data_IF_111098885770
#
_entry.id   IF_111098885770
#
_cell.length_a   1.000
_cell.length_b   1.000
_cell.length_c   1.000
_cell.angle_alpha   90.00
_cell.angle_beta   90.00
_cell.angle_gamma   90.00
#
_symmetry.space_group_name_H-M   'P 1'
#
loop_
_entity.id
_entity.type
_entity.pdbx_description
1 polymer ?
#
# COMPACT_ATOMS: atom_id res chain seq x y z
N UNK A 1 -3.36 25.89 -12.78
CA UNK A 1 -2.91 25.07 -13.93
C UNK A 1 -1.96 24.08 -13.36
N UNK A 2 -2.29 22.98 -12.83
CA UNK A 2 -1.14 22.22 -12.45
C UNK A 2 -0.47 21.25 -13.79
N UNK A 3 0.99 21.14 -13.84
CA UNK A 3 1.67 20.69 -14.98
C UNK A 3 0.84 19.49 -15.17
N UNK A 4 0.83 19.36 -16.54
CA UNK A 4 0.59 17.79 -16.65
C UNK A 4 1.39 17.12 -16.36
N UNK A 5 1.11 16.39 -15.13
CA UNK A 5 2.47 15.14 -14.57
C UNK A 5 2.80 14.20 -15.02
N UNK A 6 3.51 14.01 -16.04
CA UNK A 6 3.94 13.02 -16.62
C UNK A 6 4.07 11.51 -16.42
N UNK A 7 3.93 11.15 -15.46
CA UNK A 7 3.83 10.05 -14.30
C UNK A 7 2.24 9.98 -12.99
N UNK A 8 2.21 8.68 -12.97
CA UNK A 8 1.11 8.62 -12.31
C UNK A 8 1.44 7.91 -10.89
N UNK A 9 1.43 7.96 -9.15
CA UNK A 9 1.75 6.98 -8.60
C UNK A 9 0.31 7.00 -8.11
N UNK A 10 -0.03 5.57 -7.66
CA UNK A 10 -1.18 5.00 -7.39
C UNK A 10 -0.31 4.37 -5.84
N UNK A 11 -1.50 4.30 -4.78
CA UNK A 11 -1.24 3.87 -3.70
C UNK A 11 -2.43 3.27 -3.10
N UNK A 12 -1.53 1.69 -2.60
CA UNK A 12 -2.73 0.21 -2.66
C UNK A 12 -2.13 -0.20 -0.69
N UNK A 13 -3.28 0.71 0.14
CA UNK A 13 -2.89 0.09 1.59
C UNK A 13 -4.52 -0.88 2.07
N UNK A 14 -4.13 -0.97 3.47
CA UNK A 14 -5.22 -1.62 4.16
C UNK A 14 -4.58 -2.75 4.91
N UNK A 15 -5.64 -3.37 5.50
CA UNK A 15 -5.04 -4.52 6.46
C UNK A 15 -4.38 -5.50 6.18
N UNK A 16 -3.42 -6.14 7.20
CA UNK A 16 -3.19 -7.40 6.44
C UNK A 16 -3.60 -8.20 5.97
N UNK A 17 -2.80 -9.08 5.18
CA UNK A 17 -3.49 -10.16 4.34
C UNK A 17 -5.22 -10.08 3.69
N UNK A 18 -5.01 -8.78 2.79
CA UNK A 18 -6.38 -8.35 2.47
C UNK A 18 -6.62 -8.29 1.26
N UNK A 19 -5.19 -9.09 0.67
CA UNK A 19 -4.68 -8.90 -0.97
C UNK A 19 -4.62 -7.84 -2.04
N UNK A 20 -3.60 -7.02 -0.81
CA UNK A 20 -3.09 -6.14 -1.71
C UNK A 20 -1.97 -6.03 -2.74
N UNK A 21 -1.08 -6.86 -2.51
CA UNK A 21 0.36 -7.68 -3.10
C UNK A 21 -0.34 -8.40 -4.55
N UNK A 22 -1.29 -8.71 -4.43
CA UNK A 22 -1.95 -9.86 -5.58
C UNK A 22 -2.81 -9.11 -6.16
N UNK A 23 -3.53 -7.98 -5.81
CA UNK A 23 -4.23 -6.76 -6.44
C UNK A 23 -2.82 -6.01 -7.36
N UNK A 24 -1.99 -6.09 -6.77
CA UNK A 24 -0.80 -4.88 -7.60
C UNK A 24 -0.33 -5.75 -8.82
N UNK A 25 0.12 -7.08 -8.31
CA UNK A 25 0.75 -7.98 -9.48
C UNK A 25 -0.29 -7.87 -10.54
N UNK A 26 -1.93 -8.47 -10.04
CA UNK A 26 -2.74 -7.98 -11.59
C UNK A 26 -2.72 -6.72 -12.13
N UNK A 27 -2.43 -5.73 -11.17
CA UNK A 27 -2.46 -4.21 -12.28
C UNK A 27 -0.86 -3.86 -12.91
N UNK A 28 0.03 -4.55 -12.31
CA UNK A 28 1.25 -4.14 -13.23
C UNK A 28 0.96 -5.20 -14.67
N UNK A 29 0.87 -6.61 -14.17
CA UNK A 29 0.44 -7.32 -15.74
C UNK A 29 -0.34 -6.49 -16.84
N UNK A 30 -1.08 -5.50 -16.32
CA UNK A 30 -1.96 -4.79 -17.25
C UNK A 30 -1.76 -3.43 -17.91
N UNK A 31 -0.61 -2.87 -16.90
CA UNK A 31 0.08 -1.33 -17.39
C UNK A 31 1.62 -2.01 -17.58
N UNK A 32 1.88 -2.08 -19.19
CA UNK A 32 3.32 -2.48 -19.39
C UNK A 32 4.52 -1.52 -18.29
N UNK A 33 3.96 -0.13 -18.27
CA UNK A 33 5.04 1.03 -18.35
C UNK A 33 5.28 0.91 -16.40
N UNK A 34 4.41 0.37 -16.07
CA UNK A 34 3.83 0.18 -14.11
C UNK A 34 5.15 -0.25 -13.53
N UNK A 35 5.84 0.45 -12.35
CA UNK A 35 6.74 -0.11 -10.88
C UNK A 35 6.14 -0.60 -9.98
N UNK A 36 6.77 -1.16 -9.10
CA UNK A 36 6.07 -1.56 -7.80
C UNK A 36 6.96 -0.60 -6.46
N UNK A 37 6.68 -0.32 -5.74
CA UNK A 37 7.32 -0.30 -4.30
C UNK A 37 6.37 -1.14 -3.29
N UNK A 38 7.04 -1.89 -2.47
CA UNK A 38 6.31 -2.88 -1.71
C UNK A 38 6.89 -2.17 -0.20
N UNK A 39 6.07 -1.65 0.74
CA UNK A 39 6.48 -0.80 1.80
C UNK A 39 7.05 -2.26 2.92
N UNK A 40 6.83 -3.60 2.64
CA UNK A 40 7.25 -4.96 3.61
C UNK A 40 8.81 -4.90 3.32
N UNK A 41 9.67 -4.36 2.18
CA UNK A 41 10.97 -4.33 1.97
C UNK A 41 11.49 -3.38 2.58
N UNK A 42 10.89 -2.62 3.39
CA UNK A 42 11.52 -1.52 4.00
C UNK A 42 11.44 -1.56 5.69
N UNK A 43 11.04 -2.93 5.79
CA UNK A 43 10.98 -3.33 7.06
C UNK A 43 12.94 -3.10 7.47
N UNK A 44 13.02 -2.84 9.23
CA UNK A 44 13.93 -2.72 9.84
C UNK A 44 15.02 -4.08 10.11
N UNK A 45 16.36 -4.39 10.45
CA UNK A 45 17.16 -5.29 10.96
C UNK A 45 16.29 -5.38 12.34
N UNK A 46 16.13 -7.05 12.94
CA UNK A 46 15.81 -7.67 14.15
C UNK A 46 16.88 -6.52 14.79
N UNK A 47 16.42 -5.98 16.02
CA UNK A 47 17.72 -5.72 17.07
C UNK A 47 17.58 -3.70 16.78
N UNK A 48 16.84 -2.91 15.53
CA UNK A 48 17.63 -2.31 15.43
C UNK A 48 16.53 -1.24 16.91
N UNK A 49 17.59 0.10 17.31
CA UNK A 49 16.86 0.43 18.34
C UNK A 49 15.25 1.25 18.52
N UNK A 50 15.20 1.39 17.15
CA UNK A 50 13.31 1.95 16.33
C UNK A 50 12.66 1.05 16.95
N UNK A 51 12.89 -0.25 16.67
CA UNK A 51 11.96 -1.43 17.21
C UNK A 51 11.19 -1.37 18.49
N UNK A 52 9.95 -0.97 18.33
CA UNK A 52 9.32 -1.05 19.85
C UNK A 52 9.23 -2.29 19.89
N UNK A 53 9.77 -2.62 20.95
CA UNK A 53 9.97 -4.00 22.31
C UNK A 53 8.65 -4.23 22.81
N UNK A 54 7.13 -4.95 22.81
CA UNK A 54 6.49 -5.08 23.65
C UNK A 54 6.59 -6.72 24.41
N UNK A 55 6.21 -6.38 25.88
CA UNK A 55 6.76 -7.13 26.63
C UNK A 55 5.73 -8.15 26.36
N UNK A 56 4.23 -7.68 26.90
CA UNK A 56 3.01 -8.60 27.13
C UNK A 56 3.18 -9.67 25.83
N UNK A 57 3.86 -9.42 24.83
CA UNK A 57 3.83 -10.86 23.92
C UNK A 57 5.27 -10.91 23.47
N UNK A 58 6.16 -10.48 24.97
CA UNK A 58 7.38 -10.88 24.16
C UNK A 58 7.90 -11.08 22.55
N UNK A 59 7.60 -9.56 21.84
CA UNK A 59 7.62 -9.31 20.88
C UNK A 59 7.65 -8.05 20.12
N UNK A 60 8.52 -7.34 19.38
CA UNK A 60 8.54 -6.04 18.77
C UNK A 60 7.43 -5.72 17.97
N UNK A 61 6.53 -4.65 18.15
CA UNK A 61 5.60 -4.07 17.36
C UNK A 61 5.85 -3.79 15.78
N UNK A 62 5.91 -4.92 14.69
CA UNK A 62 5.88 -4.45 13.71
C UNK A 62 4.94 -3.66 12.45
N UNK A 63 4.14 -3.53 13.61
CA UNK A 63 2.72 -2.54 12.64
C UNK A 63 3.11 -1.26 13.09
N UNK A 64 4.19 -0.51 13.56
CA UNK A 64 4.42 0.58 13.43
C UNK A 64 5.40 1.29 12.14
N UNK A 65 4.96 2.43 11.87
CA UNK A 65 6.23 3.26 11.10
C UNK A 65 7.39 3.08 11.45
N UNK A 66 7.44 2.97 13.05
CA UNK A 66 9.09 3.34 12.92
C UNK A 66 9.73 1.82 12.85
N UNK A 67 9.11 0.56 12.60
CA UNK A 67 9.58 -0.67 12.55
C UNK A 67 9.87 -0.50 10.84
N UNK A 68 10.05 0.84 10.41
CA UNK A 68 10.27 1.00 8.54
C UNK A 68 11.06 2.06 8.40
N UNK A 69 11.88 1.66 7.86
CA UNK A 69 12.65 2.94 7.12
C UNK A 69 12.08 3.65 5.82
N UNK A 70 11.23 4.55 6.23
CA UNK A 70 9.78 5.51 6.25
C UNK A 70 11.14 6.14 5.32
N UNK A 71 12.03 6.78 5.17
CA UNK A 71 12.50 8.21 5.02
C UNK A 71 13.71 7.50 3.83
N UNK A 72 14.07 5.96 3.77
CA UNK A 72 14.85 5.15 2.59
C UNK A 72 13.53 5.28 1.75
N UNK A 73 12.28 4.74 1.89
CA UNK A 73 11.30 4.54 1.17
C UNK A 73 10.75 6.08 0.55
N UNK A 74 10.82 7.27 1.57
CA UNK A 74 10.58 8.40 0.63
C UNK A 74 11.55 8.52 -0.53
N UNK A 75 12.89 8.27 -0.34
CA UNK A 75 13.95 8.09 -0.94
C UNK A 75 13.93 7.93 -2.56
N UNK A 76 13.77 6.84 -2.23
CA UNK A 76 13.37 5.72 -3.79
C UNK A 76 12.09 6.26 -4.29
N UNK A 77 11.42 6.65 -3.99
CA UNK A 77 10.01 7.42 -4.25
C UNK A 77 10.44 8.56 -5.29
N UNK A 78 10.91 9.38 -4.81
CA UNK A 78 11.65 10.64 -5.08
C UNK A 78 12.45 10.46 -6.38
N UNK A 79 13.43 8.88 -6.09
CA UNK A 79 14.26 9.00 -6.81
C UNK A 79 13.39 8.61 -8.41
N UNK A 80 12.79 7.58 -8.30
CA UNK A 80 11.90 7.08 -9.07
C UNK A 80 10.88 8.30 -9.81
N UNK A 81 10.53 9.39 -9.10
CA UNK A 81 9.75 10.36 -9.72
C UNK A 81 11.18 11.11 -11.04
N UNK A 82 12.01 11.22 -10.17
CA UNK A 82 13.39 12.02 -11.02
C UNK A 82 13.37 11.20 -12.35
N UNK A 83 13.72 9.75 -12.29
CA UNK A 83 13.51 8.94 -13.69
C UNK A 83 12.79 9.29 -14.49
N UNK A 84 10.82 8.93 -14.04
CA UNK A 84 9.86 9.28 -14.45
C UNK A 84 10.20 10.49 -15.36
N UNK A 85 10.59 11.34 -15.14
CA UNK A 85 10.47 12.82 -15.31
C UNK A 85 11.18 12.67 -16.81
N UNK A 86 12.23 12.12 -16.86
CA UNK A 86 13.32 12.05 -18.06
C UNK A 86 13.33 11.02 -19.07
N UNK A 87 11.82 9.91 -18.81
CA UNK A 87 11.93 8.93 -19.98
C UNK A 87 11.10 9.64 -21.20
N UNK A 88 12.07 9.43 -22.13
CA UNK A 88 11.19 9.41 -23.47
C UNK A 88 10.54 8.47 -24.26
N UNK A 89 9.69 7.81 -22.60
CA UNK A 89 8.69 6.39 -23.35
C UNK A 89 7.32 7.57 -24.05
N UNK A 90 6.67 6.92 -24.62
CA UNK A 90 5.78 7.20 -25.24
C UNK A 90 4.71 7.04 -24.12
N UNK A 91 4.72 6.47 -23.48
CA UNK A 91 3.80 5.32 -22.14
C UNK A 91 4.32 6.42 -20.90
N UNK A 92 2.66 6.65 -20.18
CA UNK A 92 2.68 7.51 -18.50
C UNK A 92 3.65 6.40 -17.76
N UNK A 93 4.66 6.31 -17.43
CA UNK A 93 5.51 5.92 -16.06
C UNK A 93 4.16 5.73 -14.79
N UNK A 94 3.82 4.59 -14.57
CA UNK A 94 2.88 4.84 -13.71
C UNK A 94 4.17 3.69 -12.39
N UNK A 95 3.79 4.36 -11.27
CA UNK A 95 4.29 3.77 -10.10
C UNK A 95 3.11 3.02 -9.09
N UNK A 96 3.10 1.95 -8.64
CA UNK A 96 1.99 1.31 -7.66
C UNK A 96 3.12 1.71 -6.58
N UNK A 97 2.62 1.86 -5.41
CA UNK A 97 3.16 2.40 -3.74
C UNK A 97 2.32 1.25 -2.70
N UNK A 98 2.38 0.03 -2.68
CA UNK A 98 1.87 -1.08 -1.67
C UNK A 98 2.23 -0.96 -0.09
N UNK A 99 1.35 -1.15 0.80
CA UNK A 99 1.74 -1.55 2.40
C UNK A 99 0.92 -1.37 2.74
N UNK A 100 0.64 -1.77 4.24
CA UNK A 100 0.45 -1.58 5.20
C UNK A 100 -0.29 -0.09 6.19
N UNK A 101 0.31 0.24 5.58
CA UNK A 101 0.65 2.16 6.47
C UNK A 101 1.18 2.74 5.59
N UNK A 102 1.21 3.08 4.49
CA UNK A 102 1.84 4.10 3.37
C UNK A 102 0.77 5.41 3.64
N UNK A 103 -0.50 4.93 4.25
CA UNK A 103 -1.10 6.15 3.83
C UNK A 103 -1.46 7.21 5.60
N UNK A 104 -0.81 6.38 6.58
CA UNK A 104 -0.45 7.21 7.78
C UNK A 104 0.72 7.78 7.74
N UNK A 105 1.85 7.66 6.68
CA UNK A 105 3.05 8.51 6.00
C UNK A 105 2.50 9.36 5.58
N UNK A 106 2.22 10.91 5.88
CA UNK A 106 1.89 11.84 5.10
C UNK A 106 2.56 11.97 4.03
N UNK A 107 3.93 11.54 3.63
CA UNK A 107 4.66 12.46 2.84
C UNK A 107 4.78 11.28 1.88
N UNK A 108 4.35 10.24 1.99
CA UNK A 108 4.13 9.48 0.91
C UNK A 108 2.44 9.08 0.48
N UNK A 109 1.52 9.29 1.39
CA UNK A 109 0.20 9.37 0.83
C UNK A 109 -0.02 11.24 0.11
N UNK A 110 0.82 12.14 0.40
CA UNK A 110 0.93 12.93 -0.75
C UNK A 110 1.28 13.09 -1.97
N UNK A 111 1.84 12.09 -1.87
CA UNK A 111 2.14 11.81 -3.51
C UNK A 111 1.40 10.79 -4.36
N UNK A 112 0.52 10.62 -3.50
CA UNK A 112 -0.13 9.23 -4.40
C UNK A 112 -1.71 10.08 -5.39
N UNK A 113 -1.98 10.01 -6.50
CA UNK A 113 -2.66 10.51 -7.36
C UNK A 113 -3.86 9.60 -6.90
N UNK A 114 -4.01 8.42 -6.75
CA UNK A 114 -5.53 7.75 -6.38
C UNK A 114 -5.16 7.02 -5.27
N UNK A 115 -5.74 6.41 -4.29
CA UNK A 115 -5.52 5.77 -2.96
C UNK A 115 -6.52 4.71 -3.06
N UNK A 116 -6.34 3.93 -2.81
CA UNK A 116 -7.27 2.23 -2.41
C UNK A 116 -6.68 1.74 -1.24
N UNK A 117 -7.57 1.71 0.07
CA UNK A 117 -7.88 0.78 1.14
C UNK A 117 -8.31 -0.60 1.06
N UNK A 118 -7.63 -1.08 1.20
CA UNK A 118 -8.14 -2.70 1.66
C UNK A 118 -8.84 -3.05 2.81
N UNK A 119 -9.65 -3.19 3.30
CA UNK A 119 -10.57 -3.27 4.83
C UNK A 119 -11.22 -5.08 4.91
N UNK A 120 -10.62 -5.55 5.66
CA UNK A 120 -11.20 -6.82 6.16
C UNK A 120 -11.77 -6.73 7.69
N UNK A 121 -12.61 -7.72 7.82
CA UNK A 121 -13.53 -8.32 9.34
C UNK A 121 -12.50 -8.58 9.61
N UNK A 122 -12.71 -8.81 11.45
CA UNK A 122 -11.70 -9.49 12.14
C UNK A 122 -11.29 -11.10 11.82
N UNK A 123 -12.40 -11.72 11.76
CA UNK A 123 -12.47 -13.12 11.74
C UNK A 123 -11.63 -13.53 10.65
N UNK A 124 -11.84 -12.87 9.61
CA UNK A 124 -11.24 -13.40 8.08
C UNK A 124 -9.68 -12.72 8.17
N UNK A 125 -9.16 -11.66 8.62
CA UNK A 125 -8.21 -11.42 9.11
C UNK A 125 -7.17 -12.24 9.35
N UNK A 126 -8.23 -12.58 10.79
CA UNK A 126 -7.40 -13.51 11.77
C UNK A 126 -7.13 -14.67 11.33
N UNK A 127 -7.95 -15.32 10.60
CA UNK A 127 -7.59 -16.95 9.78
C UNK A 127 -6.80 -16.28 8.84
N UNK A 128 -6.57 -15.60 7.90
CA UNK A 128 -5.84 -15.19 6.78
C UNK A 128 -4.04 -14.70 7.22
N UNK A 129 -4.32 -14.20 8.45
CA UNK A 129 -2.77 -13.89 9.14
C UNK A 129 -2.35 -15.71 9.73
N UNK A 130 -2.93 -16.18 10.83
CA UNK A 130 -2.33 -17.52 11.01
C UNK A 130 -2.42 -18.47 9.80
N UNK A 131 -2.73 -18.65 8.65
CA UNK A 131 -2.38 -19.10 7.37
C UNK A 131 -0.73 -18.62 7.31
N UNK A 132 -0.08 -17.51 7.35
CA UNK A 132 0.62 -16.71 6.75
C UNK A 132 2.17 -17.03 7.97
N UNK A 133 3.27 -17.81 6.89
CA UNK A 133 4.50 -17.80 8.05
C UNK A 133 5.11 -15.94 8.00
N UNK A 134 4.98 -15.56 8.62
CA UNK A 134 6.29 -14.46 9.27
C UNK A 134 7.35 -14.99 9.87
N UNK A 135 8.31 -13.70 9.72
CA UNK A 135 9.29 -13.83 10.20
C UNK A 135 9.60 -13.09 10.77
N UNK A 136 10.09 -12.50 12.51
CA UNK A 136 9.79 -13.44 13.24
C UNK A 136 8.58 -14.05 12.84
N UNK A 137 7.75 -15.08 13.52
CA UNK A 137 6.53 -15.79 13.48
C UNK A 137 5.69 -15.11 15.06
N UNK A 138 4.73 -14.72 14.62
CA UNK A 138 3.49 -14.32 15.42
C UNK A 138 3.58 -14.86 16.69
N UNK A 139 3.74 -14.32 18.07
CA UNK A 139 3.56 -15.43 19.02
C UNK A 139 2.09 -15.05 19.28
N UNK A 140 1.85 -16.46 20.42
CA UNK A 140 0.40 -16.44 20.92
C UNK A 140 0.19 -14.73 21.44
N UNK A 141 -1.38 -14.67 20.89
CA UNK A 141 -2.28 -13.03 21.53
C UNK A 141 -1.42 -11.71 20.59
N UNK A 142 -0.27 -12.14 19.33
CA UNK A 142 -0.11 -11.11 19.25
C UNK A 142 -0.83 -10.44 18.05
N UNK A 143 -1.64 -11.17 17.52
CA UNK A 143 -2.94 -10.30 16.45
C UNK A 143 -4.22 -9.72 17.03
N UNK A 144 -4.87 -10.30 18.61
CA UNK A 144 -5.53 -9.56 18.94
C UNK A 144 -5.11 -8.27 19.67
N UNK A 145 -3.61 -8.35 20.50
CA UNK A 145 -3.24 -7.60 21.09
C UNK A 145 -2.43 -6.58 20.13
N UNK A 146 -1.68 -6.74 19.57
CA UNK A 146 -1.18 -6.28 18.50
C UNK A 146 -1.87 -5.55 17.24
N UNK A 147 -1.75 -6.59 16.20
CA UNK A 147 -1.96 -6.16 14.83
C UNK A 147 -3.34 -5.55 14.70
N UNK A 148 -4.64 -6.05 15.26
CA UNK A 148 -5.68 -5.53 15.13
C UNK A 148 -5.81 -4.39 15.59
N UNK A 149 -5.64 -4.36 16.57
CA UNK A 149 -5.86 -2.42 17.34
C UNK A 149 -4.87 -1.68 16.97
N UNK A 150 -3.99 -2.42 16.03
CA UNK A 150 -2.76 -1.30 15.33
C UNK A 150 -3.35 -0.85 13.97
N UNK A 151 -4.28 -2.11 13.24
CA UNK A 151 -4.57 -1.77 11.97
C UNK A 151 -6.04 -0.80 12.01
N UNK A 152 -6.97 -1.09 13.39
CA UNK A 152 -7.92 -0.03 14.35
C UNK A 152 -7.53 1.40 14.01
N UNK A 153 -6.62 1.49 15.11
CA UNK A 153 -5.84 2.95 15.22
C UNK A 153 -5.42 3.77 13.84
N UNK A 154 -4.63 2.66 13.09
CA UNK A 154 -4.24 2.90 11.62
C UNK A 154 -5.20 3.70 10.59
N UNK A 155 -6.46 2.86 10.63
CA UNK A 155 -7.68 2.95 9.99
C UNK A 155 -8.33 3.95 10.11
N UNK A 156 -8.33 4.67 11.51
CA UNK A 156 -9.42 5.76 12.38
C UNK A 156 -8.86 7.29 11.57
N UNK A 157 -7.64 7.15 11.94
CA UNK A 157 -6.53 8.30 11.55
C UNK A 157 -6.99 8.58 10.12
N UNK A 158 -7.30 7.96 9.47
CA UNK A 158 -7.88 8.03 8.08
C UNK A 158 -9.17 8.59 7.96
N UNK A 159 -10.05 8.24 8.38
CA UNK A 159 -11.31 8.42 8.09
C UNK A 159 -11.81 9.66 7.58
N UNK A 160 -11.19 10.33 8.47
CA UNK A 160 -11.07 11.78 7.38
C UNK A 160 -10.64 12.27 5.91
N UNK A 161 -10.39 11.73 5.43
CA UNK A 161 -9.42 11.78 4.36
C UNK A 161 -10.52 10.85 3.05
N UNK A 162 -11.24 12.27 2.75
CA UNK A 162 -12.21 11.78 1.00
C UNK A 162 -11.74 11.28 0.25
N UNK A 163 -10.81 11.31 -0.61
CA UNK A 163 -9.82 10.56 -1.70
C UNK A 163 -9.39 9.20 -1.26
N UNK A 164 -9.70 8.68 -0.38
CA UNK A 164 -9.34 7.41 0.04
C UNK A 164 -10.77 6.62 -0.82
N UNK A 165 -10.39 5.34 -1.11
CA UNK A 165 -11.53 4.70 -1.35
C UNK A 165 -10.93 3.07 -0.87
N UNK A 166 -12.18 2.88 -0.03
CA UNK A 166 -11.91 1.88 0.39
C UNK A 166 -13.06 0.51 0.25
N UNK A 167 -12.17 -0.36 -0.07
CA UNK A 167 -12.67 -1.70 -0.66
C UNK A 167 -12.32 -2.57 -0.02
N UNK A 168 -13.31 -3.45 0.16
CA UNK A 168 -13.54 -4.56 1.06
C UNK A 168 -12.04 -5.70 0.25
N UNK A 169 -11.86 -6.41 1.44
CA UNK A 169 -10.55 -7.32 0.88
C UNK A 169 -11.34 -9.05 0.78
N UNK A 170 -12.66 -9.31 0.91
CA UNK A 170 -13.53 -10.14 0.69
C UNK A 170 -13.91 -10.16 -0.78
N UNK A 171 -14.49 -9.13 -1.08
CA UNK A 171 -15.21 -9.29 -2.90
C UNK A 171 -14.16 -10.25 -3.72
N UNK A 172 -15.06 -10.49 -4.47
CA UNK A 172 -14.32 -10.88 -5.77
C UNK A 172 -13.32 -9.96 -6.55
N UNK A 173 -12.41 -10.54 -6.49
CA UNK A 173 -10.87 -10.02 -6.67
C UNK A 173 -10.88 -9.29 -8.26
N UNK A 174 -12.06 -9.90 -9.53
CA UNK A 174 -12.43 -9.14 -10.73
C UNK A 174 -13.23 -8.15 -10.45
N UNK A 175 -14.01 -8.55 -9.59
CA UNK A 175 -14.85 -6.55 -9.40
C UNK A 175 -13.94 -5.81 -8.71
N UNK A 176 -13.31 -6.13 -8.18
CA UNK A 176 -12.37 -5.06 -7.10
C UNK A 176 -11.64 -4.70 -8.50
N UNK A 177 -10.67 -5.58 -9.30
CA UNK A 177 -9.81 -4.97 -10.01
C UNK A 177 -10.90 -4.07 -11.03
N UNK A 178 -11.90 -4.58 -11.54
CA UNK A 178 -12.83 -3.84 -12.33
C UNK A 178 -13.12 -2.50 -11.73
N UNK A 179 -13.49 -2.10 -10.22
CA UNK A 179 -13.26 -1.17 -9.94
C UNK A 179 -12.66 -0.44 -9.65
N UNK A 180 -11.02 -0.51 -9.44
CA UNK A 180 -9.89 0.06 -9.13
C UNK A 180 -9.41 0.77 -11.39
N UNK A 181 -9.57 -0.23 -11.92
CA UNK A 181 -9.53 0.34 -13.19
C UNK A 181 -10.40 1.24 -13.75
N UNK A 182 -11.37 1.23 -13.39
CA UNK A 182 -12.59 2.31 -13.47
C UNK A 182 -12.27 3.79 -13.53
N UNK A 183 -11.96 3.64 -12.11
CA UNK A 183 -11.72 4.57 -11.04
C UNK A 183 -10.05 5.05 -11.85
N UNK A 184 -9.19 4.53 -11.88
CA UNK A 184 -7.88 4.49 -12.28
C UNK A 184 -7.73 5.46 -13.59
N UNK A 185 -8.85 4.97 -14.83
CA UNK A 185 -8.83 5.76 -16.35
C UNK A 185 -9.63 6.92 -16.10
N UNK A 186 -9.81 7.51 -15.07
CA UNK A 186 -10.95 8.60 -14.83
C UNK A 186 -9.58 9.59 -14.85
N UNK A 187 -7.92 9.56 -14.44
CA UNK A 187 -7.26 10.08 -14.38
C UNK A 187 -6.90 10.60 -15.79
N UNK A 188 -6.80 11.97 -15.93
CA UNK A 188 -6.45 12.82 -17.52
C UNK A 188 -5.31 11.84 -18.17
N UNK A 189 -4.20 11.84 -17.32
CA UNK A 189 -3.46 11.03 -17.85
C UNK A 189 -3.62 9.73 -18.54
N UNK A 190 -4.46 8.86 -17.81
CA UNK A 190 -4.60 7.60 -18.75
C UNK A 190 -5.82 7.53 -19.67
N UNK A 191 -6.40 8.41 -19.44
CA UNK A 191 -7.79 8.45 -20.05
C UNK A 191 -7.69 8.09 -22.18
N UNK A 192 -6.35 8.31 -22.11
CA UNK A 192 -6.03 8.43 -23.51
C UNK A 192 -5.65 7.37 -23.37
N UNK A 193 -5.89 6.26 -22.73
CA UNK A 193 -5.53 4.44 -23.06
C UNK A 193 -6.61 3.79 -23.14
N UNK A 194 -7.58 4.34 -22.48
CA UNK A 194 -9.14 4.00 -22.71
C UNK A 194 -9.90 3.70 -24.23
N UNK A 195 -9.37 4.39 -25.22
CA UNK A 195 -10.16 4.83 -26.29
C UNK A 195 -9.33 3.99 -27.55
N UNK A 196 -8.11 3.18 -27.29
CA UNK A 196 -7.72 2.22 -28.25
C UNK A 196 -7.85 0.55 -27.94
N UNK A 197 -8.27 0.19 -27.06
CA UNK A 197 -8.92 -1.36 -27.14
C UNK A 197 -10.00 -1.49 -27.68
#
# INVERSE_FOLDING_TARGET
MSEDNNYVIIGISGCTNSGKTTMTDRLLKLFPSASQMCQDTYFLEPGDERLEFVPEVNHSNWEKLSALDMDRMVRDVKQWIKDSKHSNSHQIPILFIEGFTIFNHSPLKDLCNKKYFFTMDFETCQERRSGRNYIPADPEGYFEKIVWPMYFSNKSELNHYKDIVYLNGCDPQEKTLKTILEDIYTLPALKKLHFIS
#
